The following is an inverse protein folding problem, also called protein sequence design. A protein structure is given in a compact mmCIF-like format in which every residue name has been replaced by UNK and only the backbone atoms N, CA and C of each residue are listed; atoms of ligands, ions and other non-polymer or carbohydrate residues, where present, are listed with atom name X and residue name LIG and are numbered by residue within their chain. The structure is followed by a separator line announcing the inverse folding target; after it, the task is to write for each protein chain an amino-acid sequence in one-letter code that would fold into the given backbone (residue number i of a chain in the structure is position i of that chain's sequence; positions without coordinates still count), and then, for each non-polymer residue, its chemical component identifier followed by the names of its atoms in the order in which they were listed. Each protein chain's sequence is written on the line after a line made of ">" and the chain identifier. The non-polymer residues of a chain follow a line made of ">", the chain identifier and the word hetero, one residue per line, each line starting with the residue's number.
data_IF_449328598072
#
_entry.id   IF_449328598072
#
_cell.length_a   1.000
_cell.length_b   1.000
_cell.length_c   1.000
_cell.angle_alpha   90.00
_cell.angle_beta   90.00
_cell.angle_gamma   90.00
#
_symmetry.space_group_name_H-M   'P 1'
#
loop_
_entity.id
_entity.type
_entity.pdbx_description
1 polymer ?
2 non-polymer ?
3 non-polymer ?
4 non-polymer ?
5 water ?
#
# COMPACT_ATOMS: atom_id res chain seq x y z
N UNK A 1 -14.04 -10.29 22.12
CA UNK A 1 -14.12 -9.55 20.83
C UNK A 1 -13.39 -8.20 20.99
N UNK A 2 -13.69 -7.26 20.08
CA UNK A 2 -13.36 -5.80 20.07
C UNK A 2 -13.46 -5.41 18.59
N UNK A 3 -13.51 -4.12 18.24
CA UNK A 3 -13.44 -3.71 16.80
C UNK A 3 -12.03 -4.06 16.29
N UNK A 4 -11.88 -4.73 15.14
CA UNK A 4 -10.53 -4.98 14.54
C UNK A 4 -10.14 -3.88 13.55
N UNK A 5 -8.86 -3.52 13.59
CA UNK A 5 -8.28 -2.38 12.86
C UNK A 5 -6.93 -2.80 12.31
N UNK A 6 -6.85 -2.98 11.00
CA UNK A 6 -5.58 -3.38 10.35
C UNK A 6 -5.05 -2.21 9.53
N UNK A 7 -3.76 -2.03 9.64
CA UNK A 7 -2.95 -1.08 8.87
C UNK A 7 -2.32 -1.81 7.70
N UNK A 8 -2.44 -1.23 6.53
CA UNK A 8 -1.80 -1.64 5.28
C UNK A 8 -0.81 -0.57 4.87
N UNK A 9 0.43 -0.62 5.37
CA UNK A 9 1.44 0.38 5.05
C UNK A 9 2.14 0.04 3.73
N UNK A 10 2.64 1.07 3.07
CA UNK A 10 3.19 1.01 1.70
C UNK A 10 3.59 2.42 1.25
N UNK A 11 4.40 2.51 0.21
CA UNK A 11 4.63 3.79 -0.46
C UNK A 11 3.47 4.04 -1.44
N UNK A 12 2.77 3.04 -1.99
CA UNK A 12 1.65 3.27 -2.96
C UNK A 12 2.03 4.38 -3.96
N UNK A 13 3.08 4.10 -4.73
CA UNK A 13 3.79 5.06 -5.59
C UNK A 13 3.90 4.50 -6.98
N UNK A 14 2.82 4.40 -7.75
CA UNK A 14 1.47 4.61 -7.29
C UNK A 14 0.74 3.32 -6.91
N UNK A 15 -0.47 3.46 -6.41
CA UNK A 15 -1.42 2.36 -6.21
C UNK A 15 -1.65 1.62 -7.53
N UNK A 16 -1.70 0.29 -7.44
CA UNK A 16 -1.91 -0.66 -8.57
C UNK A 16 -3.15 -1.50 -8.31
N UNK A 17 -3.56 -2.21 -9.34
CA UNK A 17 -4.71 -3.14 -9.26
C UNK A 17 -4.42 -4.18 -8.19
N UNK A 18 -3.15 -4.54 -8.01
CA UNK A 18 -2.76 -5.47 -6.95
C UNK A 18 -3.06 -4.92 -5.58
N UNK A 19 -2.69 -3.68 -5.27
CA UNK A 19 -3.04 -3.10 -3.96
C UNK A 19 -4.57 -3.08 -3.79
N UNK A 20 -5.33 -2.82 -4.83
CA UNK A 20 -6.79 -2.61 -4.71
C UNK A 20 -7.37 -3.95 -4.30
N UNK A 21 -6.91 -5.00 -4.96
CA UNK A 21 -7.35 -6.38 -4.63
C UNK A 21 -7.08 -6.68 -3.15
N UNK A 22 -5.89 -6.40 -2.65
CA UNK A 22 -5.52 -6.71 -1.27
C UNK A 22 -6.41 -5.94 -0.34
N UNK A 23 -6.68 -4.67 -0.62
CA UNK A 23 -7.41 -3.83 0.39
C UNK A 23 -8.88 -4.26 0.39
N UNK A 24 -9.42 -4.59 -0.77
CA UNK A 24 -10.80 -5.11 -0.89
C UNK A 24 -10.90 -6.41 -0.09
N UNK A 25 -10.00 -7.37 -0.33
CA UNK A 25 -9.94 -8.65 0.44
C UNK A 25 -9.84 -8.34 1.93
N UNK A 26 -8.98 -7.42 2.36
CA UNK A 26 -8.82 -7.12 3.80
C UNK A 26 -10.10 -6.47 4.36
N UNK A 27 -10.77 -5.64 3.57
CA UNK A 27 -11.94 -4.87 4.08
C UNK A 27 -13.09 -5.83 4.45
N UNK A 28 -13.12 -7.04 3.87
CA UNK A 28 -14.12 -8.09 4.17
C UNK A 28 -13.81 -8.86 5.46
N UNK A 29 -12.60 -8.78 5.98
CA UNK A 29 -12.13 -9.66 7.07
C UNK A 29 -11.93 -8.88 8.36
N UNK A 30 -11.81 -7.57 8.28
CA UNK A 30 -11.55 -6.72 9.46
C UNK A 30 -12.55 -5.58 9.45
N UNK A 31 -12.80 -4.99 10.61
CA UNK A 31 -13.86 -3.95 10.78
C UNK A 31 -13.36 -2.64 10.15
N UNK A 32 -12.09 -2.29 10.37
CA UNK A 32 -11.44 -1.05 9.84
C UNK A 32 -10.14 -1.43 9.12
N UNK A 33 -9.97 -0.91 7.91
CA UNK A 33 -8.69 -0.92 7.19
C UNK A 33 -8.15 0.51 7.03
N UNK A 34 -6.89 0.69 7.38
CA UNK A 34 -6.12 1.93 7.21
C UNK A 34 -5.08 1.74 6.13
N UNK A 35 -5.27 2.38 4.98
CA UNK A 35 -4.22 2.51 3.94
C UNK A 35 -3.27 3.59 4.43
N UNK A 36 -2.09 3.17 4.89
CA UNK A 36 -1.06 3.97 5.54
C UNK A 36 0.01 4.23 4.51
N UNK A 37 0.14 5.48 4.07
CA UNK A 37 1.01 5.84 2.93
C UNK A 37 2.23 6.49 3.57
N UNK A 38 3.33 5.79 3.43
CA UNK A 38 4.61 6.18 4.03
C UNK A 38 5.08 7.39 3.24
N UNK A 39 5.34 8.49 3.94
CA UNK A 39 5.63 9.77 3.26
C UNK A 39 6.89 9.61 2.42
N UNK A 40 7.96 9.08 3.01
CA UNK A 40 9.23 8.90 2.28
C UNK A 40 10.00 10.21 2.14
N UNK A 41 10.45 10.78 3.26
CA UNK A 41 11.40 11.92 3.29
C UNK A 41 12.70 11.51 2.56
N UNK A 42 13.63 10.84 3.25
CA UNK A 42 15.00 10.54 2.75
C UNK A 42 14.92 9.27 1.88
N UNK A 43 13.86 9.14 1.06
CA UNK A 43 13.34 7.85 0.49
C UNK A 43 12.91 8.08 -1.00
N UNK A 44 12.29 9.22 -1.38
CA UNK A 44 12.21 9.86 -2.74
C UNK A 44 11.10 9.36 -3.71
N UNK A 45 9.81 9.41 -3.34
CA UNK A 45 8.77 8.89 -4.25
C UNK A 45 8.50 9.75 -5.49
N UNK A 46 8.05 9.12 -6.58
CA UNK A 46 7.68 9.80 -7.85
C UNK A 46 6.45 10.69 -7.64
N UNK A 47 5.44 10.18 -6.97
CA UNK A 47 4.22 10.94 -6.67
C UNK A 47 4.31 11.42 -5.23
N UNK A 48 3.77 12.62 -5.00
CA UNK A 48 3.71 13.27 -3.67
C UNK A 48 2.73 12.49 -2.82
N UNK A 49 2.80 12.75 -1.53
CA UNK A 49 1.82 12.24 -0.56
C UNK A 49 0.42 12.56 -1.06
N UNK A 50 0.20 13.81 -1.54
CA UNK A 50 -1.18 14.24 -1.87
C UNK A 50 -1.60 13.43 -3.07
N UNK A 51 -0.75 13.32 -4.08
CA UNK A 51 -1.17 12.54 -5.28
C UNK A 51 -1.51 11.10 -4.85
N UNK A 52 -0.71 10.53 -3.95
CA UNK A 52 -0.82 9.08 -3.61
C UNK A 52 -2.09 8.88 -2.81
N UNK A 53 -2.33 9.74 -1.85
CA UNK A 53 -3.61 9.60 -1.11
C UNK A 53 -4.81 9.73 -2.05
N UNK A 54 -4.74 10.67 -2.97
CA UNK A 54 -5.89 10.98 -3.84
C UNK A 54 -6.13 9.78 -4.74
N UNK A 55 -5.06 9.26 -5.31
CA UNK A 55 -5.18 8.06 -6.21
C UNK A 55 -5.75 6.87 -5.44
N UNK A 56 -5.36 6.74 -4.18
CA UNK A 56 -5.85 5.62 -3.35
C UNK A 56 -7.33 5.85 -3.04
N UNK A 57 -7.72 7.07 -2.62
CA UNK A 57 -9.15 7.42 -2.29
C UNK A 57 -9.98 7.23 -3.55
N UNK A 58 -9.46 7.56 -4.71
CA UNK A 58 -10.25 7.39 -5.95
C UNK A 58 -10.51 5.90 -6.24
N UNK A 59 -9.58 4.98 -5.95
CA UNK A 59 -9.77 3.53 -6.25
C UNK A 59 -10.52 2.82 -5.12
N UNK A 60 -10.40 3.31 -3.89
CA UNK A 60 -10.88 2.54 -2.71
C UNK A 60 -11.91 3.28 -1.84
N UNK A 61 -12.21 4.56 -2.08
CA UNK A 61 -13.12 5.37 -1.24
C UNK A 61 -14.54 4.79 -1.21
N UNK A 62 -14.91 3.99 -2.21
CA UNK A 62 -16.22 3.32 -2.30
C UNK A 62 -16.36 2.28 -1.19
N UNK A 63 -15.27 1.87 -0.53
CA UNK A 63 -15.32 0.94 0.62
C UNK A 63 -15.52 1.76 1.90
N UNK A 64 -16.59 1.51 2.62
CA UNK A 64 -16.98 2.36 3.76
C UNK A 64 -16.00 2.17 4.91
N UNK A 65 -15.36 0.99 5.05
CA UNK A 65 -14.53 0.73 6.27
C UNK A 65 -13.02 1.03 6.03
N UNK A 66 -12.68 1.79 4.98
CA UNK A 66 -11.27 2.10 4.58
C UNK A 66 -10.98 3.59 4.77
N UNK A 67 -9.92 3.88 5.50
CA UNK A 67 -9.32 5.21 5.75
C UNK A 67 -7.96 5.29 5.06
N UNK A 68 -7.52 6.52 4.84
CA UNK A 68 -6.27 6.87 4.13
C UNK A 68 -5.53 7.92 4.96
N UNK A 69 -4.31 7.61 5.36
CA UNK A 69 -3.48 8.47 6.22
C UNK A 69 -2.04 8.27 5.77
N UNK A 70 -1.34 9.38 5.70
CA UNK A 70 0.10 9.47 5.54
C UNK A 70 0.77 9.24 6.88
N UNK A 71 1.92 8.58 6.89
CA UNK A 71 2.72 8.46 8.15
C UNK A 71 4.21 8.49 7.81
N UNK A 72 4.99 8.86 8.81
CA UNK A 72 6.46 8.70 8.76
C UNK A 72 6.90 8.14 10.11
N UNK A 73 8.19 7.94 10.28
CA UNK A 73 8.69 7.36 11.54
C UNK A 73 8.49 5.86 11.56
N UNK A 74 8.66 5.33 12.74
CA UNK A 74 8.71 3.89 13.06
C UNK A 74 7.31 3.31 12.88
N UNK A 75 7.14 2.34 11.97
CA UNK A 75 5.86 1.61 11.81
C UNK A 75 5.35 1.18 13.19
N UNK A 76 6.19 0.79 14.14
CA UNK A 76 5.60 0.30 15.43
C UNK A 76 5.00 1.48 16.18
N UNK A 77 5.51 2.71 16.05
CA UNK A 77 4.92 3.87 16.78
C UNK A 77 3.56 4.20 16.13
N UNK A 78 3.48 4.08 14.81
CA UNK A 78 2.23 4.31 14.07
C UNK A 78 1.23 3.24 14.51
N UNK A 79 1.68 1.99 14.61
CA UNK A 79 0.84 0.85 15.03
C UNK A 79 0.21 1.19 16.38
N UNK A 80 0.99 1.65 17.35
CA UNK A 80 0.52 2.00 18.72
C UNK A 80 -0.45 3.19 18.68
N UNK A 81 -0.10 4.27 17.98
CA UNK A 81 -0.98 5.47 17.86
C UNK A 81 -2.35 5.06 17.30
N UNK A 82 -2.35 4.17 16.31
CA UNK A 82 -3.58 3.80 15.58
C UNK A 82 -4.40 2.78 16.38
N UNK A 83 -3.85 2.25 17.46
CA UNK A 83 -4.51 1.21 18.28
C UNK A 83 -4.85 0.01 17.37
N UNK A 84 -3.93 -0.39 16.50
CA UNK A 84 -4.21 -1.43 15.49
C UNK A 84 -4.19 -2.84 16.12
N UNK A 85 -4.99 -3.73 15.55
CA UNK A 85 -4.93 -5.19 15.76
C UNK A 85 -3.71 -5.78 15.04
N UNK A 86 -3.44 -5.34 13.82
CA UNK A 86 -2.34 -5.91 13.03
C UNK A 86 -1.99 -5.03 11.84
N UNK A 87 -0.79 -5.26 11.35
CA UNK A 87 -0.34 -4.84 10.02
C UNK A 87 -0.60 -5.97 9.04
N UNK A 88 -1.05 -5.58 7.87
CA UNK A 88 -1.28 -6.42 6.68
C UNK A 88 -0.21 -6.12 5.65
N UNK A 89 0.38 -7.13 5.02
CA UNK A 89 1.28 -6.96 3.86
C UNK A 89 0.91 -8.00 2.83
N UNK A 90 1.11 -7.73 1.55
CA UNK A 90 1.01 -8.76 0.50
C UNK A 90 2.36 -9.44 0.31
N UNK A 91 2.38 -10.70 -0.08
CA UNK A 91 3.64 -11.43 -0.37
C UNK A 91 3.59 -11.92 -1.81
N UNK A 92 4.42 -11.37 -2.67
CA UNK A 92 4.31 -11.64 -4.13
C UNK A 92 5.34 -12.70 -4.49
N UNK A 93 6.53 -12.59 -3.90
CA UNK A 93 7.75 -13.38 -4.22
C UNK A 93 8.49 -13.81 -2.95
N UNK A 94 9.44 -14.72 -3.10
CA UNK A 94 10.27 -15.28 -2.00
C UNK A 94 11.01 -14.15 -1.26
N UNK A 95 11.51 -13.15 -1.99
CA UNK A 95 12.32 -12.05 -1.40
C UNK A 95 11.43 -11.24 -0.44
N UNK A 96 10.17 -11.00 -0.82
CA UNK A 96 9.16 -10.32 0.03
C UNK A 96 8.99 -11.15 1.30
N UNK A 97 8.83 -12.46 1.13
CA UNK A 97 8.51 -13.38 2.24
C UNK A 97 9.65 -13.28 3.27
N UNK A 98 10.90 -13.33 2.83
CA UNK A 98 12.06 -13.38 3.76
C UNK A 98 12.21 -12.03 4.47
N UNK A 99 12.06 -10.93 3.75
CA UNK A 99 12.13 -9.57 4.34
C UNK A 99 11.00 -9.41 5.38
N UNK A 100 9.78 -9.79 5.01
CA UNK A 100 8.57 -9.61 5.84
C UNK A 100 8.70 -10.41 7.12
N UNK A 101 9.29 -11.59 7.04
CA UNK A 101 9.49 -12.50 8.19
C UNK A 101 10.45 -11.79 9.17
N UNK A 102 11.52 -11.22 8.64
CA UNK A 102 12.55 -10.51 9.43
C UNK A 102 11.89 -9.31 10.13
N UNK A 103 11.16 -8.49 9.38
CA UNK A 103 10.48 -7.29 9.92
C UNK A 103 9.43 -7.60 10.95
N UNK A 104 8.61 -8.62 10.71
CA UNK A 104 7.61 -9.04 11.70
C UNK A 104 8.35 -9.40 12.99
N UNK A 105 9.49 -10.07 12.93
CA UNK A 105 10.14 -10.51 14.19
C UNK A 105 10.79 -9.30 14.89
N UNK A 106 11.42 -8.42 14.13
CA UNK A 106 12.01 -7.16 14.66
C UNK A 106 10.90 -6.32 15.32
N UNK A 107 9.79 -6.11 14.63
CA UNK A 107 8.68 -5.30 15.17
C UNK A 107 8.12 -5.96 16.44
N UNK A 108 8.01 -7.30 16.49
CA UNK A 108 7.50 -8.00 17.70
C UNK A 108 8.46 -7.72 18.85
N UNK A 109 9.76 -7.68 18.60
CA UNK A 109 10.72 -7.33 19.69
C UNK A 109 10.58 -5.87 20.13
N UNK A 110 10.28 -4.92 19.24
CA UNK A 110 10.13 -3.50 19.65
C UNK A 110 8.81 -3.35 20.41
N UNK A 111 7.77 -4.08 20.01
CA UNK A 111 6.41 -3.99 20.62
C UNK A 111 5.78 -5.38 20.67
N UNK A 112 5.66 -6.01 21.84
CA UNK A 112 5.17 -7.39 21.89
C UNK A 112 3.70 -7.54 21.45
N UNK A 113 2.91 -6.47 21.45
CA UNK A 113 1.51 -6.46 20.92
C UNK A 113 1.53 -6.40 19.40
N UNK A 114 2.67 -6.22 18.75
CA UNK A 114 2.67 -6.03 17.28
C UNK A 114 2.18 -7.33 16.63
N UNK A 115 1.54 -7.25 15.48
CA UNK A 115 1.12 -8.46 14.75
C UNK A 115 1.11 -8.12 13.26
N UNK A 116 1.51 -9.09 12.46
CA UNK A 116 1.52 -9.01 10.99
C UNK A 116 0.82 -10.25 10.44
N UNK A 117 -0.14 -10.01 9.55
CA UNK A 117 -0.89 -11.00 8.74
C UNK A 117 -0.57 -10.73 7.29
N UNK A 118 -0.52 -11.78 6.50
CA UNK A 118 -0.10 -11.66 5.10
C UNK A 118 -1.18 -12.23 4.21
N UNK A 119 -1.35 -11.59 3.05
CA UNK A 119 -2.15 -12.09 1.92
C UNK A 119 -1.22 -12.32 0.74
N UNK A 120 -1.57 -13.33 -0.02
CA UNK A 120 -0.99 -13.78 -1.30
C UNK A 120 -1.85 -13.14 -2.36
N UNK A 121 -1.29 -12.56 -3.43
CA UNK A 121 -2.12 -11.97 -4.48
C UNK A 121 -2.78 -13.05 -5.35
N UNK A 122 -4.00 -12.80 -5.86
CA UNK A 122 -4.58 -13.54 -7.04
C UNK A 122 -3.58 -13.52 -8.19
N UNK A 123 -3.54 -14.59 -8.97
CA UNK A 123 -2.50 -14.78 -9.99
C UNK A 123 -2.60 -13.64 -11.03
N UNK A 124 -3.76 -13.00 -11.23
CA UNK A 124 -3.86 -11.97 -12.30
C UNK A 124 -3.09 -10.69 -11.91
N UNK A 125 -2.64 -10.54 -10.66
CA UNK A 125 -1.87 -9.38 -10.13
C UNK A 125 -0.53 -9.77 -9.53
N UNK A 126 -0.18 -11.05 -9.58
CA UNK A 126 1.06 -11.61 -8.98
C UNK A 126 2.32 -10.96 -9.60
N UNK A 127 2.31 -10.57 -10.88
CA UNK A 127 3.47 -9.96 -11.60
C UNK A 127 3.50 -8.41 -11.50
N UNK A 128 2.46 -7.78 -10.96
CA UNK A 128 2.38 -6.29 -10.86
C UNK A 128 3.11 -5.81 -9.60
N UNK A 129 4.04 -4.85 -9.75
CA UNK A 129 4.62 -4.00 -8.66
C UNK A 129 4.58 -2.50 -9.01
N UNK A 130 4.54 -1.60 -8.03
CA UNK A 130 4.62 -0.14 -8.29
C UNK A 130 5.89 0.17 -9.13
N UNK A 131 7.05 -0.37 -8.74
CA UNK A 131 8.38 -0.12 -9.41
C UNK A 131 8.33 -0.44 -10.90
N UNK A 132 7.81 -1.59 -11.25
CA UNK A 132 7.72 -2.02 -12.67
C UNK A 132 6.76 -1.10 -13.44
N UNK A 133 5.67 -0.72 -12.80
CA UNK A 133 4.65 0.16 -13.41
C UNK A 133 5.34 1.50 -13.72
N UNK A 134 6.12 2.03 -12.79
CA UNK A 134 6.87 3.30 -12.96
C UNK A 134 7.75 3.18 -14.19
N UNK A 135 8.46 2.06 -14.28
CA UNK A 135 9.41 1.83 -15.39
C UNK A 135 8.63 1.81 -16.70
N UNK A 136 7.53 1.09 -16.76
CA UNK A 136 6.79 1.01 -18.05
C UNK A 136 6.26 2.40 -18.43
N UNK A 137 5.73 3.15 -17.47
CA UNK A 137 5.11 4.47 -17.72
C UNK A 137 6.22 5.43 -18.21
N UNK A 138 7.35 5.44 -17.54
CA UNK A 138 8.50 6.28 -17.94
C UNK A 138 8.88 6.05 -19.42
N UNK A 139 8.95 4.80 -19.83
CA UNK A 139 9.32 4.44 -21.22
C UNK A 139 8.09 4.46 -22.11
N UNK A 140 6.99 5.09 -21.70
CA UNK A 140 5.83 5.42 -22.58
C UNK A 140 5.01 4.16 -22.86
N UNK A 141 5.10 3.15 -22.02
CA UNK A 141 4.25 1.96 -22.16
C UNK A 141 2.85 2.22 -21.62
N UNK A 142 1.92 1.34 -21.94
CA UNK A 142 0.52 1.49 -21.51
C UNK A 142 0.35 0.70 -20.20
N UNK A 143 -0.03 1.36 -19.11
CA UNK A 143 -0.11 0.68 -17.80
C UNK A 143 -1.57 0.43 -17.43
N UNK A 144 -2.48 0.59 -18.39
CA UNK A 144 -3.94 0.64 -18.16
C UNK A 144 -4.41 -0.68 -17.52
N UNK A 145 -3.83 -1.79 -17.95
CA UNK A 145 -4.22 -3.15 -17.49
C UNK A 145 -3.83 -3.37 -16.04
N UNK A 146 -2.83 -2.65 -15.53
CA UNK A 146 -2.21 -2.92 -14.21
C UNK A 146 -2.64 -1.95 -13.11
N UNK A 147 -3.27 -0.84 -13.46
CA UNK A 147 -3.53 0.25 -12.48
C UNK A 147 -4.90 0.80 -12.80
N UNK A 148 -5.57 1.35 -11.80
CA UNK A 148 -6.81 2.09 -12.03
C UNK A 148 -6.63 3.27 -13.00
N UNK A 149 -7.69 3.64 -13.72
CA UNK A 149 -7.72 4.70 -14.77
C UNK A 149 -7.18 6.03 -14.22
N UNK A 150 -7.53 6.40 -13.01
CA UNK A 150 -7.01 7.62 -12.37
C UNK A 150 -5.47 7.62 -12.32
N UNK A 151 -4.83 6.46 -12.21
CA UNK A 151 -3.35 6.39 -12.11
C UNK A 151 -2.84 6.60 -13.51
N UNK A 152 -3.52 6.04 -14.49
CA UNK A 152 -3.11 6.22 -15.91
C UNK A 152 -3.03 7.74 -16.18
N UNK A 153 -4.10 8.46 -15.86
CA UNK A 153 -4.21 9.91 -16.10
C UNK A 153 -3.14 10.66 -15.33
N UNK A 154 -2.84 10.24 -14.10
CA UNK A 154 -1.79 10.87 -13.28
C UNK A 154 -0.45 10.68 -13.94
N UNK A 155 -0.18 9.53 -14.56
CA UNK A 155 1.07 9.36 -15.34
C UNK A 155 1.07 10.36 -16.49
N UNK A 156 -0.03 10.57 -17.23
CA UNK A 156 -0.12 11.59 -18.32
C UNK A 156 0.15 12.99 -17.74
N UNK A 157 -0.45 13.35 -16.61
CA UNK A 157 -0.27 14.70 -16.05
C UNK A 157 1.13 14.85 -15.46
N UNK A 158 1.76 13.77 -14.98
CA UNK A 158 3.21 13.80 -14.60
C UNK A 158 4.03 14.12 -15.85
N UNK A 159 3.81 13.44 -17.00
CA UNK A 159 4.41 13.72 -18.34
C UNK A 159 4.21 15.23 -18.58
N UNK A 160 2.98 15.65 -18.96
CA UNK A 160 2.60 17.04 -19.32
C UNK A 160 3.36 18.07 -18.46
N UNK A 161 3.34 17.99 -17.13
CA UNK A 161 4.13 18.84 -16.22
C UNK A 161 5.65 18.52 -16.20
N UNK A 162 6.25 18.04 -17.32
CA UNK A 162 7.70 17.72 -17.52
C UNK A 162 8.00 16.34 -18.16
N UNK A 163 8.62 15.40 -17.40
CA UNK A 163 8.76 13.92 -17.63
C UNK A 163 8.56 13.56 -19.11
X LIG B 1 4.24 -0.96 -1.83
X LIG B 1 3.57 -2.16 -1.15
X LIG B 1 3.18 0.09 -2.00
X LIG B 1 5.29 -0.38 -0.90
X LIG B 1 4.87 -1.45 -3.34
X LIG B 1 4.58 -2.93 -4.22
X LIG B 1 3.68 -3.73 -3.30
X LIG B 1 3.87 -2.69 -5.54
X LIG B 1 5.85 -3.74 -4.53
X LIG C 1 -10.45 1.14 -13.33
X LIG C 1 -10.35 2.09 -12.27
X LIG C 1 -9.56 -0.03 -13.10
X LIG C 1 -10.11 1.79 -14.57
X LIG C 1 -11.81 0.71 -13.38
X LIG D 1 8.13 1.40 -4.49
X LIG E 1 12.37 3.92 -9.48
#
# INVERSE_FOLDING_TARGET
>A
MSKTRVIYPGTFDPITNGHVDLVTRASRMFDEVVVAIAIGHHKNPLFSLEERVALAQSSLGHLSNVEFVGFDGLLVNFFKEQKATAVLRGLRAVSDFEYEFQLANMNRQLDPHFEAVFLTPSEQYSFISSTLIREIARLKGDVTKFVPQAVVEAFERKHQQGW
>B hetero
1 POP P1 O1 O2 O3 O P2 O4 O5 O6
>C hetero
1 SO4 S O1 O2 O3 O4
>D hetero
1 CL CL
>E hetero
1 CL CL
#
